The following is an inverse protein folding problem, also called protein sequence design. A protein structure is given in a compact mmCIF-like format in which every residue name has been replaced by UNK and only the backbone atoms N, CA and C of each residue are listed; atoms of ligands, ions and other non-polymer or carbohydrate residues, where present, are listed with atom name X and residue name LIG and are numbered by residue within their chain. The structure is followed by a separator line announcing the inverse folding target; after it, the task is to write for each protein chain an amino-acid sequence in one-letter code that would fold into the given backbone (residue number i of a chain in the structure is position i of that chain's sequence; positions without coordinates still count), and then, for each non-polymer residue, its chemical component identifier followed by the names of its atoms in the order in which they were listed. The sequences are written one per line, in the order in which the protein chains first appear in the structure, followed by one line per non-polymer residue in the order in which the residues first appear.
data_IF_719816311711
#
_entry.id   IF_719816311711
#
_cell.length_a   1.000
_cell.length_b   1.000
_cell.length_c   1.000
_cell.angle_alpha   90.00
_cell.angle_beta   90.00
_cell.angle_gamma   90.00
#
_symmetry.space_group_name_H-M   'P 1'
#
loop_
_entity.id
_entity.type
_entity.pdbx_description
1 polymer ?
#
# COMPACT_ATOMS: atom_id res chain seq x y z
N UNK A 1 51.21 6.22 18.22
CA UNK A 1 50.72 6.12 16.75
C UNK A 1 49.17 4.84 17.02
N UNK A 2 47.95 5.93 17.48
CA UNK A 2 46.62 4.98 17.29
C UNK A 2 45.79 4.81 16.52
N UNK A 3 45.67 4.31 15.59
CA UNK A 3 44.65 4.14 14.31
C UNK A 3 43.44 4.11 14.67
N UNK A 4 42.52 4.25 14.83
CA UNK A 4 41.03 4.44 14.88
C UNK A 4 40.24 3.07 14.15
N UNK A 5 39.82 2.50 15.02
CA UNK A 5 39.33 1.43 15.00
C UNK A 5 37.68 2.06 13.71
N UNK A 6 37.81 1.75 12.46
CA UNK A 6 36.53 2.24 11.61
C UNK A 6 35.37 1.05 12.14
N UNK A 7 34.62 1.14 13.10
CA UNK A 7 33.61 0.60 13.24
C UNK A 7 32.68 0.52 12.23
N UNK A 8 32.57 -0.39 11.05
CA UNK A 8 32.07 -0.86 10.27
C UNK A 8 30.26 -0.79 11.18
N UNK A 9 29.47 0.23 11.10
CA UNK A 9 27.89 0.03 10.89
C UNK A 9 28.05 -0.24 10.19
N UNK A 10 27.82 -2.05 9.62
CA UNK A 10 27.04 -1.98 8.61
C UNK A 10 25.27 -1.45 9.17
N UNK A 11 24.78 -0.68 9.35
CA UNK A 11 23.25 -0.32 8.82
C UNK A 11 23.12 -1.50 7.96
N UNK A 12 22.37 -2.58 8.76
CA UNK A 12 21.64 -3.40 8.08
C UNK A 12 20.41 -2.28 7.16
N UNK A 13 20.29 -1.68 6.21
CA UNK A 13 19.20 -1.53 5.33
C UNK A 13 18.39 -2.43 5.20
N UNK A 14 17.19 -2.41 5.71
CA UNK A 14 16.22 -3.49 5.27
C UNK A 14 16.50 -3.82 3.53
N UNK A 15 16.79 -4.74 3.36
CA UNK A 15 17.23 -5.28 1.68
C UNK A 15 15.77 -5.20 1.59
N UNK A 16 15.28 -4.12 0.81
CA UNK A 16 14.08 -3.35 0.05
C UNK A 16 13.91 -4.78 -1.05
N UNK A 17 13.32 -5.61 -0.84
CA UNK A 17 12.61 -6.66 -1.10
C UNK A 17 11.99 -5.93 -2.81
N UNK A 18 12.41 -5.90 -3.85
CA UNK A 18 12.12 -5.65 -4.76
C UNK A 18 10.68 -5.53 -5.49
N UNK A 19 9.89 -6.16 -4.91
CA UNK A 19 8.28 -6.60 -5.13
C UNK A 19 7.40 -6.29 -3.82
N UNK A 20 7.91 -5.96 -2.68
CA UNK A 20 7.20 -5.75 -1.53
C UNK A 20 5.75 -5.15 -1.48
N UNK A 21 5.59 -3.79 -2.48
CA UNK A 21 4.65 -3.43 -2.58
C UNK A 21 3.70 -3.41 -4.18
N UNK A 22 4.23 -4.29 -4.81
CA UNK A 22 3.79 -4.78 -6.34
C UNK A 22 2.06 -4.78 -6.09
N UNK A 23 1.92 -5.69 -5.49
CA UNK A 23 0.46 -6.24 -5.33
C UNK A 23 -0.32 -4.93 -5.03
N UNK A 24 0.08 -3.99 -4.36
CA UNK A 24 -0.63 -2.60 -3.94
C UNK A 24 -0.52 -1.47 -4.67
N UNK A 25 0.60 -1.41 -5.30
CA UNK A 25 0.67 -0.52 -7.01
C UNK A 25 -0.32 -1.33 -7.92
N UNK A 26 0.10 -2.39 -8.21
CA UNK A 26 -1.23 -2.75 -9.17
C UNK A 26 -2.13 -2.42 -8.67
N UNK A 27 -3.04 -2.92 -7.52
CA UNK A 27 -3.77 -2.51 -7.09
C UNK A 27 -4.78 -1.13 -7.13
N UNK A 28 -3.63 -0.17 -7.33
CA UNK A 28 -3.88 1.32 -6.96
C UNK A 28 -3.56 2.00 -8.40
N UNK A 29 -3.05 1.18 -9.60
CA UNK A 29 -2.84 1.37 -10.97
C UNK A 29 -4.20 0.75 -11.76
N UNK A 30 -4.91 -0.14 -11.42
CA UNK A 30 -6.07 -1.26 -12.21
C UNK A 30 -6.95 -0.30 -12.89
N UNK A 31 -6.90 -0.72 -13.78
CA UNK A 31 -8.47 0.65 -14.46
C UNK A 31 -9.90 0.02 -13.88
N UNK A 32 -10.19 -1.50 -13.94
CA UNK A 32 -10.88 -1.52 -12.64
C UNK A 32 -10.38 -2.48 -11.69
N UNK A 33 -10.25 -1.61 -10.43
CA UNK A 33 -10.28 -2.24 -8.70
C UNK A 33 -10.74 -3.49 -8.53
N UNK A 34 -11.84 -3.24 -8.45
CA UNK A 34 -12.76 -4.20 -7.93
C UNK A 34 -12.91 -5.59 -9.18
N UNK A 35 -12.74 -5.62 -10.21
CA UNK A 35 -12.15 -6.36 -11.42
C UNK A 35 -10.18 -7.45 -10.64
N UNK A 36 -9.53 -6.44 -10.57
CA UNK A 36 -8.79 -6.70 -10.25
C UNK A 36 -8.30 -7.34 -8.66
N UNK A 37 -9.28 -6.91 -7.78
CA UNK A 37 -9.38 -7.55 -6.48
C UNK A 37 -10.19 -8.84 -6.67
N UNK A 38 -10.83 -9.17 -7.38
CA UNK A 38 -11.62 -10.49 -7.58
C UNK A 38 -10.49 -11.49 -8.03
N UNK A 39 -9.61 -11.31 -9.06
CA UNK A 39 -8.71 -12.23 -9.41
C UNK A 39 -7.15 -12.37 -8.52
N UNK A 40 -6.36 -10.86 -8.03
CA UNK A 40 -5.02 -11.85 -7.71
C UNK A 40 -5.49 -12.22 -6.51
N UNK A 41 -4.06 -12.98 -6.24
CA UNK A 41 -3.82 -13.52 -4.92
C UNK A 41 -3.51 -12.24 -4.17
N UNK A 42 -3.57 -12.48 -2.77
CA UNK A 42 -3.32 -11.38 -2.07
C UNK A 42 -1.91 -11.94 -1.27
N UNK A 43 -1.12 -11.09 -2.33
CA UNK A 43 0.49 -10.42 -1.44
C UNK A 43 0.45 -9.64 -0.40
N UNK A 44 -0.89 -9.70 0.64
CA UNK A 44 -0.76 -8.55 1.19
C UNK A 44 -0.29 -8.55 2.62
N UNK A 45 0.37 -9.58 2.80
CA UNK A 45 0.87 -10.01 4.47
C UNK A 45 2.20 -9.09 4.84
N UNK A 46 2.93 -8.15 3.87
CA UNK A 46 4.18 -7.12 3.46
C UNK A 46 2.98 -5.88 3.95
N UNK A 47 1.95 -5.85 3.78
CA UNK A 47 1.47 -4.36 4.12
C UNK A 47 1.46 -3.82 5.40
N UNK A 48 1.14 -3.04 5.65
CA UNK A 48 0.43 -2.54 7.27
C UNK A 48 -1.00 -2.94 7.57
N UNK A 49 -1.14 -3.69 8.86
CA UNK A 49 -2.30 -4.32 9.21
C UNK A 49 -3.60 -3.22 8.58
N UNK A 50 -4.11 -2.35 8.88
CA UNK A 50 -4.92 -1.52 8.81
C UNK A 50 -5.53 -1.36 7.06
N UNK A 51 -4.57 -1.59 6.66
CA UNK A 51 -4.56 -1.72 4.79
C UNK A 51 -4.81 -3.14 4.75
N UNK A 52 -4.49 -3.82 5.13
CA UNK A 52 -4.60 -5.63 5.19
C UNK A 52 -6.08 -5.88 5.01
N UNK A 53 -6.59 -5.58 6.41
CA UNK A 53 -7.80 -5.36 6.66
C UNK A 53 -8.79 -4.96 5.58
N UNK A 54 -8.56 -3.57 5.11
CA UNK A 54 -9.58 -2.61 4.19
C UNK A 54 -9.46 -3.53 2.62
N UNK A 55 -8.16 -4.34 2.67
CA UNK A 55 -8.40 -5.02 0.92
C UNK A 55 -9.25 -6.21 1.18
N UNK A 56 -9.16 -6.93 2.72
CA UNK A 56 -9.93 -8.68 3.30
C UNK A 56 -11.46 -7.94 2.69
N UNK A 57 -11.73 -6.49 3.31
CA UNK A 57 -12.85 -6.11 3.43
C UNK A 57 -13.51 -5.80 2.34
N UNK A 58 -12.99 -5.25 1.17
CA UNK A 58 -13.26 -4.80 -0.11
C UNK A 58 -13.81 -6.30 -0.84
N UNK A 59 -12.22 -7.37 -0.80
CA UNK A 59 -12.70 -8.72 -1.40
C UNK A 59 -13.58 -9.34 -1.16
N UNK A 60 -14.57 -9.37 0.36
CA UNK A 60 -15.60 -9.96 0.62
C UNK A 60 -16.89 -9.28 0.09
N UNK A 61 -16.93 -8.01 0.59
CA UNK A 61 -18.36 -7.25 -0.59
C UNK A 61 -18.39 -8.05 -1.84
N UNK A 62 -17.14 -7.88 -2.60
CA UNK A 62 -16.88 -8.37 -4.16
C UNK A 62 -17.57 -9.88 -4.05
N UNK A 63 -17.07 -10.70 -3.28
CA UNK A 63 -17.45 -12.13 -2.86
C UNK A 63 -18.98 -12.73 -2.64
N UNK A 64 -19.27 -11.64 -1.63
CA UNK A 64 -20.94 -11.91 -0.82
C UNK A 64 -21.63 -10.67 -2.26
N UNK A 65 -21.25 -10.30 -2.74
CA UNK A 65 -22.17 -9.19 -4.03
C UNK A 65 -22.88 -8.11 -3.21
N UNK A 66 -22.65 -7.76 -1.90
CA UNK A 66 -23.36 -6.79 -1.66
C UNK A 66 -23.34 -5.61 -2.45
N UNK A 67 -24.76 -5.10 -1.84
CA UNK A 67 -25.30 -4.17 -2.66
C UNK A 67 -24.56 -2.69 -2.44
N UNK A 68 -24.11 -2.66 -0.64
CA UNK A 68 -23.32 -1.53 -0.66
C UNK A 68 -21.88 -1.76 -0.63
N UNK A 69 -20.62 -1.03 -0.64
CA UNK A 69 -19.47 -1.16 -1.18
C UNK A 69 -18.66 -0.01 0.01
N UNK A 70 -18.79 -0.39 0.84
CA UNK A 70 -18.14 0.77 2.21
C UNK A 70 -16.21 0.39 1.45
N UNK A 71 -16.09 -0.29 2.03
CA UNK A 71 -14.48 -0.82 1.87
C UNK A 71 -13.97 -0.64 0.54
N UNK A 72 -14.50 -0.71 -0.67
CA UNK A 72 -13.95 -0.65 -1.60
C UNK A 72 -14.28 0.96 -2.11
N UNK A 73 -15.26 1.66 -1.59
CA UNK A 73 -15.43 2.76 -1.30
C UNK A 73 -14.08 3.71 -0.72
N UNK A 74 -14.27 2.97 0.72
CA UNK A 74 -12.60 3.98 1.12
C UNK A 74 -11.32 3.43 0.39
N UNK A 75 -11.10 2.39 -0.30
CA UNK A 75 -10.02 1.87 -0.65
C UNK A 75 -9.90 3.12 -2.03
N UNK A 76 -11.06 3.25 -2.34
CA UNK A 76 -10.82 4.38 -3.79
C UNK A 76 -10.65 5.97 -3.17
N UNK A 77 -10.95 5.85 -2.01
CA UNK A 77 -10.65 7.09 -1.37
C UNK A 77 -8.88 7.13 -1.32
N UNK A 78 -8.12 5.68 -1.21
CA UNK A 78 -6.96 5.90 -0.74
C UNK A 78 -6.46 5.95 -2.20
N UNK A 79 -6.52 5.51 -3.17
CA UNK A 79 -6.07 5.07 -4.53
C UNK A 79 -6.43 6.88 -4.73
N UNK A 80 -7.33 7.83 -4.95
CA UNK A 80 -7.18 8.73 -5.34
C UNK A 80 -6.71 9.61 -4.41
N UNK A 81 -6.49 10.00 -3.23
CA UNK A 81 -5.58 10.32 -2.29
C UNK A 81 -3.82 10.46 -3.08
N UNK A 82 -3.40 8.91 -3.26
CA UNK A 82 -2.24 8.78 -3.38
C UNK A 82 -1.60 9.27 -4.80
N UNK A 83 -2.68 8.78 -6.03
CA UNK A 83 -2.74 9.58 -7.00
C UNK A 83 -2.83 10.98 -7.32
N UNK A 84 -3.44 11.89 -6.46
CA UNK A 84 -3.52 13.51 -5.99
C UNK A 84 -2.20 13.87 -5.73
N UNK A 85 -1.73 13.04 -4.52
CA UNK A 85 -0.42 13.52 -4.45
C UNK A 85 0.56 13.51 -5.28
N UNK A 86 0.83 12.61 -6.05
CA UNK A 86 1.34 11.97 -7.27
C UNK A 86 1.51 13.18 -8.49
N UNK A 87 0.09 13.75 -8.65
CA UNK A 87 -0.10 15.12 -9.38
C UNK A 87 -0.07 14.10 -10.74
N UNK A 88 -0.71 12.70 -10.87
CA UNK A 88 -0.72 12.07 -12.20
C UNK A 88 0.61 11.37 -12.40
N UNK A 89 1.52 11.66 -11.75
CA UNK A 89 2.96 11.02 -12.58
C UNK A 89 3.01 9.64 -11.75
N UNK A 90 3.36 8.49 -12.56
CA UNK A 90 3.16 7.00 -12.49
C UNK A 90 5.07 7.18 -11.73
N UNK A 91 6.07 7.70 -12.43
CA UNK A 91 7.20 7.34 -11.43
C UNK A 91 7.16 7.89 -10.43
N UNK A 92 6.49 9.05 -9.33
CA UNK A 92 6.32 9.46 -8.19
C UNK A 92 5.49 8.44 -7.48
N UNK A 93 4.47 7.61 -8.22
CA UNK A 93 3.27 6.94 -7.29
C UNK A 93 3.63 5.88 -6.51
N UNK A 94 4.94 5.54 -6.78
CA UNK A 94 5.61 4.40 -5.81
C UNK A 94 6.11 4.74 -4.59
N UNK A 95 6.81 5.93 -4.55
CA UNK A 95 7.02 6.55 -3.52
C UNK A 95 6.13 7.34 -2.66
N UNK A 96 5.21 7.59 -3.19
CA UNK A 96 4.12 7.99 -2.47
C UNK A 96 3.49 6.65 -1.52
N UNK A 97 3.38 5.83 -3.13
CA UNK A 97 2.68 4.53 -1.55
C UNK A 97 3.72 3.72 -0.42
N UNK A 98 4.93 4.04 -0.59
CA UNK A 98 6.34 4.10 0.45
C UNK A 98 5.79 4.45 1.44
N UNK A 99 5.47 6.09 1.16
CA UNK A 99 5.58 6.97 2.41
C UNK A 99 4.56 6.69 3.00
N UNK A 100 3.03 6.60 2.34
CA UNK A 100 1.73 6.15 3.11
C UNK A 100 1.94 4.81 4.10
N UNK A 101 2.73 4.28 3.63
CA UNK A 101 2.46 2.68 3.91
C UNK A 101 3.57 2.68 5.08
N UNK A 102 4.62 3.58 5.64
CA UNK A 102 5.44 3.93 6.40
C UNK A 102 5.01 4.71 7.46
N UNK A 103 3.92 5.80 6.80
CA UNK A 103 3.25 6.90 7.87
C UNK A 103 2.06 5.96 8.27
N UNK A 104 1.89 5.33 9.84
CA UNK A 104 0.94 4.11 10.33
C UNK A 104 -0.24 5.44 10.94
N UNK A 105 -0.27 6.13 11.41
CA UNK A 105 -0.94 7.40 11.54
C UNK A 105 -1.73 8.15 10.59
N UNK A 106 -1.00 8.54 9.05
CA UNK A 106 -1.39 9.18 8.25
C UNK A 106 -2.72 8.18 7.37
N UNK A 107 -2.28 6.98 7.20
CA UNK A 107 -2.96 5.92 6.83
C UNK A 107 -4.38 5.43 7.78
N UNK A 108 -3.89 5.47 9.17
CA UNK A 108 -5.27 5.13 10.15
C UNK A 108 -5.76 6.22 9.76
N UNK A 109 -5.62 7.66 9.67
CA UNK A 109 -6.41 9.01 9.60
C UNK A 109 -7.44 8.21 8.28
N UNK A 110 -6.75 8.78 7.37
CA UNK A 110 -7.04 8.36 5.74
C UNK A 110 -7.89 7.07 5.53
N UNK A 111 -7.79 6.30 6.61
CA UNK A 111 -8.65 4.41 6.99
C UNK A 111 -10.23 5.05 7.47
N UNK A 112 -9.94 6.26 7.95
CA UNK A 112 -11.16 6.30 9.09
C UNK A 112 -12.46 7.36 8.80
N UNK A 113 -11.67 8.12 7.29
CA UNK A 113 -12.65 9.51 6.81
C UNK A 113 -13.71 8.37 5.66
#
# INVERSE_FOLDING_TARGET
MTSPLFINTIVNQPKEEPYRYNYLLNLMTAPDMSAYLSVANDDIYALPIHLQKLIIEAKEEIVLKHEEKPAQIRLQKVRNHIWRRADGDFAILMNMLIELVSDEDELEDLLRM
#
